data_IF_014073206117
#
_entry.id   IF_014073206117
#
_cell.length_a   1.000
_cell.length_b   1.000
_cell.length_c   1.000
_cell.angle_alpha   90.00
_cell.angle_beta   90.00
_cell.angle_gamma   90.00
#
_symmetry.space_group_name_H-M   'P 1'
#
loop_
_entity.id
_entity.type
_entity.pdbx_description
1 polymer ?
#
# COMPACT_ATOMS: atom_id res chain seq x y z
N UNK A 1 -20.83 13.09 4.67
CA UNK A 1 -19.31 13.56 5.58
C UNK A 1 -19.13 11.92 6.51
N UNK A 2 -18.19 11.24 6.61
CA UNK A 2 -17.63 10.57 7.42
C UNK A 2 -17.48 11.55 9.18
N UNK A 3 -17.66 11.12 10.34
CA UNK A 3 -17.17 12.13 11.37
C UNK A 3 -15.61 11.93 10.90
N UNK A 4 -15.24 12.90 11.77
CA UNK A 4 -13.04 13.51 11.83
C UNK A 4 -12.86 12.18 12.36
N UNK A 5 -11.40 11.63 11.85
CA UNK A 5 -10.94 10.35 12.19
C UNK A 5 -10.54 10.64 14.10
N UNK A 6 -11.03 9.69 14.57
CA UNK A 6 -10.44 9.74 15.97
C UNK A 6 -9.25 10.31 16.43
N UNK A 7 -8.86 11.10 17.59
CA UNK A 7 -7.94 11.30 17.89
C UNK A 7 -6.48 10.07 17.78
N UNK A 8 -5.23 10.60 17.86
CA UNK A 8 -3.95 9.54 18.12
C UNK A 8 -3.82 8.95 18.97
N UNK A 9 -4.43 9.47 20.33
CA UNK A 9 -4.60 8.95 21.59
C UNK A 9 -5.93 7.55 22.00
N UNK A 10 -7.12 8.00 21.13
CA UNK A 10 -7.92 6.94 20.78
C UNK A 10 -7.07 5.77 20.08
N UNK A 11 -7.05 6.15 19.62
CA UNK A 11 -5.93 4.95 18.36
C UNK A 11 -5.38 3.81 18.85
N UNK A 12 -4.08 4.56 19.47
CA UNK A 12 -3.17 3.70 20.52
C UNK A 12 -4.16 3.25 21.17
N UNK A 13 -4.96 3.93 22.57
CA UNK A 13 -5.53 2.69 23.45
C UNK A 13 -6.37 2.13 22.62
N UNK A 14 -7.13 1.83 21.63
CA UNK A 14 -7.81 0.72 21.30
C UNK A 14 -6.93 -0.20 20.58
N UNK A 15 -5.76 0.05 19.67
CA UNK A 15 -5.03 -0.77 19.28
C UNK A 15 -4.30 -1.61 20.65
N UNK A 16 -4.15 -0.97 21.85
CA UNK A 16 -3.55 -1.91 23.04
C UNK A 16 -4.74 -2.93 23.59
N UNK A 17 -5.76 -2.22 23.92
CA UNK A 17 -7.21 -2.95 24.04
C UNK A 17 -7.57 -4.13 23.14
N UNK A 18 -7.26 -4.32 21.50
CA UNK A 18 -7.12 -5.45 21.02
C UNK A 18 -6.19 -6.23 21.15
N UNK A 19 -4.64 -5.65 21.06
CA UNK A 19 -3.11 -6.61 21.57
C UNK A 19 -3.76 -7.52 22.66
N UNK A 20 -4.34 -6.84 23.86
CA UNK A 20 -4.12 -7.49 25.04
C UNK A 20 -5.40 -8.33 25.83
N UNK A 21 -6.22 -8.53 23.90
CA UNK A 21 -7.67 -9.02 24.76
C UNK A 21 -8.19 -8.36 25.68
N UNK A 22 -8.04 -7.32 25.93
CA UNK A 22 -8.63 -6.31 27.05
C UNK A 22 -10.16 -6.19 27.12
N UNK A 23 -10.98 -6.55 26.27
CA UNK A 23 -12.46 -5.94 25.46
C UNK A 23 -13.10 -7.09 24.61
N UNK A 24 -13.33 -7.95 24.34
CA UNK A 24 -14.28 -8.30 23.53
C UNK A 24 -14.64 -7.68 22.63
N UNK A 25 -15.13 -6.69 22.83
CA UNK A 25 -15.86 -5.22 21.79
C UNK A 25 -14.94 -4.45 21.32
N UNK A 26 -13.72 -4.56 21.50
CA UNK A 26 -13.03 -3.52 21.05
C UNK A 26 -12.36 -3.46 19.84
N UNK A 27 -12.75 -4.66 19.19
CA UNK A 27 -12.77 -4.79 17.64
C UNK A 27 -13.86 -4.21 17.01
N UNK A 28 -14.86 -4.71 17.14
CA UNK A 28 -16.16 -4.00 16.75
C UNK A 28 -16.08 -2.53 16.79
N UNK A 29 -15.67 -2.02 17.82
CA UNK A 29 -15.80 -0.38 18.06
C UNK A 29 -15.15 0.37 17.04
N UNK A 30 -13.67 -0.18 16.71
CA UNK A 30 -12.83 -0.09 16.22
C UNK A 30 -13.68 -0.19 14.47
N UNK A 31 -14.21 -0.95 14.22
CA UNK A 31 -14.67 -1.31 13.00
C UNK A 31 -15.82 -0.59 13.02
N UNK A 32 -16.77 -0.10 12.93
CA UNK A 32 -17.81 0.86 13.32
C UNK A 32 -17.50 2.19 13.33
N UNK A 33 -16.51 2.63 13.46
CA UNK A 33 -15.54 3.84 13.03
C UNK A 33 -15.02 3.99 11.62
N UNK A 34 -13.90 3.05 11.79
CA UNK A 34 -12.95 3.02 10.56
C UNK A 34 -13.61 2.39 9.51
N UNK A 35 -14.87 0.77 9.45
CA UNK A 35 -14.98 1.03 8.36
C UNK A 35 -15.47 1.83 7.45
N UNK A 36 -16.42 3.37 7.90
CA UNK A 36 -16.73 4.42 6.92
C UNK A 36 -15.74 4.93 6.35
N UNK A 37 -14.46 5.02 7.10
CA UNK A 37 -13.91 6.01 6.75
C UNK A 37 -12.68 5.53 5.62
N UNK A 38 -12.45 4.33 6.19
CA UNK A 38 -12.05 3.24 4.70
C UNK A 38 -12.63 3.70 3.43
N UNK A 39 -13.72 3.26 3.67
CA UNK A 39 -14.75 3.00 2.26
C UNK A 39 -14.57 4.23 1.90
N UNK A 40 -14.81 5.60 2.28
CA UNK A 40 -14.93 6.76 1.73
C UNK A 40 -13.97 7.20 1.04
N UNK A 41 -12.47 6.74 1.71
CA UNK A 41 -11.20 7.37 1.80
C UNK A 41 -10.94 6.46 0.24
N UNK A 42 -10.98 5.06 -0.20
CA UNK A 42 -11.31 4.25 -1.22
C UNK A 42 -12.02 4.53 -2.64
N UNK A 43 -13.34 5.30 -2.07
CA UNK A 43 -14.38 5.42 -2.95
C UNK A 43 -13.93 6.78 -3.51
N UNK A 44 -13.04 8.08 -2.94
CA UNK A 44 -12.37 8.92 -3.35
C UNK A 44 -11.51 8.55 -3.93
N UNK A 45 -10.39 7.93 -3.95
CA UNK A 45 -9.02 7.59 -4.74
C UNK A 45 -9.26 6.48 -5.90
N UNK A 46 -10.30 5.77 -5.93
CA UNK A 46 -10.78 4.62 -6.98
C UNK A 46 -11.97 4.91 -7.33
N UNK A 47 -12.21 5.79 -7.78
CA UNK A 47 -13.78 6.73 -8.55
C UNK A 47 -14.42 5.33 -9.47
N UNK A 48 -13.26 4.88 -10.04
CA UNK A 48 -13.98 3.99 -11.28
C UNK A 48 -13.82 2.43 -10.98
N UNK A 49 -13.29 2.32 -9.45
CA UNK A 49 -13.23 0.55 -9.06
C UNK A 49 -15.05 0.60 -8.74
N UNK A 50 -15.29 -0.93 -8.86
CA UNK A 50 -16.44 -0.78 -8.27
C UNK A 50 -17.08 -1.25 -6.46
N UNK A 51 -17.94 -0.87 -6.06
CA UNK A 51 -17.75 -0.36 -5.10
C UNK A 51 -18.00 -1.71 -3.95
N UNK A 52 -18.51 -2.64 -4.49
CA UNK A 52 -18.39 -3.86 -3.63
C UNK A 52 -17.18 -4.15 -3.34
N UNK A 53 -15.98 -4.00 -4.46
CA UNK A 53 -14.44 -4.13 -4.49
C UNK A 53 -14.16 -3.51 -3.20
N UNK A 54 -14.02 -2.45 -3.17
CA UNK A 54 -13.77 -1.35 -2.31
C UNK A 54 -14.60 -1.40 -0.90
N UNK A 55 -15.86 -1.98 -0.55
CA UNK A 55 -16.19 -2.04 0.99
C UNK A 55 -15.31 -3.51 1.18
N UNK A 56 -15.13 -4.53 0.33
CA UNK A 56 -14.77 -5.76 0.46
C UNK A 56 -13.07 -5.72 0.79
N UNK A 57 -12.20 -4.83 0.41
CA UNK A 57 -11.15 -4.40 0.42
C UNK A 57 -10.46 -3.60 1.75
N UNK A 58 -11.39 -2.99 2.47
CA UNK A 58 -11.83 -2.34 3.65
C UNK A 58 -12.02 -3.31 4.63
N UNK A 59 -13.46 -4.36 4.24
CA UNK A 59 -13.34 -5.43 5.27
C UNK A 59 -12.20 -6.24 6.25
N UNK A 60 -11.59 -6.83 4.40
CA UNK A 60 -10.51 -7.70 4.63
C UNK A 60 -9.29 -7.03 5.53
N UNK A 61 -8.96 -5.74 4.96
CA UNK A 61 -8.08 -4.77 5.88
C UNK A 61 -8.13 -4.82 7.60
N UNK A 62 -9.48 -5.17 7.89
CA UNK A 62 -9.83 -5.02 9.04
C UNK A 62 -9.69 -6.24 9.85
N UNK A 63 -10.23 -6.94 9.12
CA UNK A 63 -9.79 -8.42 9.41
C UNK A 63 -8.38 -8.93 9.62
N UNK A 64 -7.07 -8.63 8.40
CA UNK A 64 -6.23 -9.09 8.58
C UNK A 64 -5.34 -8.50 9.83
N UNK A 65 -6.25 -7.12 10.00
CA UNK A 65 -5.29 -6.21 11.38
C UNK A 65 -5.81 -7.30 12.68
N UNK A 66 -7.11 -7.50 12.76
CA UNK A 66 -7.65 -8.09 13.57
C UNK A 66 -6.85 -9.49 14.07
N UNK A 67 -6.38 -10.45 13.09
CA UNK A 67 -5.53 -11.30 12.93
C UNK A 67 -4.11 -11.53 13.20
N UNK A 68 -3.70 -10.11 13.19
CA UNK A 68 -2.31 -9.63 13.15
C UNK A 68 -2.21 -8.32 13.78
N UNK A 69 -2.66 -7.96 15.13
CA UNK A 69 -2.33 -6.75 15.75
C UNK A 69 -1.43 -5.87 16.22
N UNK A 70 -0.65 -7.40 16.30
CA UNK A 70 1.11 -6.92 16.19
C UNK A 70 2.02 -6.63 15.72
N UNK A 71 1.47 -6.96 14.14
CA UNK A 71 2.28 -6.31 13.05
C UNK A 71 1.82 -4.86 12.74
N UNK A 72 1.11 -4.20 13.06
CA UNK A 72 0.92 -2.81 13.50
C UNK A 72 1.92 -2.46 14.44
N UNK A 73 2.52 -1.05 14.36
CA UNK A 73 3.72 -0.33 15.14
C UNK A 73 3.31 1.31 15.19
N UNK A 74 3.05 1.44 16.16
CA UNK A 74 2.17 2.62 17.00
C UNK A 74 3.61 3.97 16.22
N UNK A 75 4.47 3.42 16.73
CA UNK A 75 5.49 4.58 16.79
C UNK A 75 5.77 5.20 15.68
N UNK A 76 5.66 4.35 14.27
CA UNK A 76 5.79 4.84 12.85
C UNK A 76 4.70 5.58 12.21
N UNK A 77 3.61 4.86 12.30
CA UNK A 77 2.11 5.48 11.84
C UNK A 77 1.22 5.38 12.81
N UNK A 78 -0.17 6.18 11.73
CA UNK A 78 -1.59 5.93 13.50
C UNK A 78 -2.51 5.00 12.51
N UNK A 79 -3.13 4.39 13.45
CA UNK A 79 -4.08 3.37 13.12
C UNK A 79 -4.77 3.46 11.81
N UNK A 80 -5.14 4.64 11.22
CA UNK A 80 -5.95 4.90 10.56
C UNK A 80 -5.60 5.13 8.98
N UNK A 81 -3.75 5.52 9.16
CA UNK A 81 -3.52 5.34 7.98
C UNK A 81 -2.32 4.40 7.88
N UNK A 82 -2.56 3.32 9.07
CA UNK A 82 -2.23 1.69 8.57
C UNK A 82 -3.38 1.13 7.64
N UNK A 83 -4.71 1.29 8.28
CA UNK A 83 -5.86 0.53 7.75
C UNK A 83 -5.82 0.99 6.59
N UNK A 84 -5.67 2.44 6.01
CA UNK A 84 -6.18 2.83 4.43
C UNK A 84 -5.08 2.28 4.09
N UNK A 85 -3.72 2.26 4.31
CA UNK A 85 -2.84 1.38 3.48
C UNK A 85 -3.31 -0.04 3.16
N UNK A 86 -3.49 -0.39 4.26
CA UNK A 86 -3.78 -2.26 4.23
C UNK A 86 -4.53 -2.41 2.77
N UNK A 87 -5.99 -1.86 2.96
CA UNK A 87 -7.00 -1.59 2.11
C UNK A 87 -6.87 -1.41 0.95
N UNK A 88 -5.64 -0.59 0.54
CA UNK A 88 -5.32 0.30 -0.61
C UNK A 88 -4.60 -1.02 -0.97
N UNK A 89 -4.01 -1.76 -0.38
CA UNK A 89 -3.10 -2.88 -1.06
C UNK A 89 -4.09 -3.97 -1.59
N UNK A 90 -4.90 -3.87 -0.44
CA UNK A 90 -5.95 -5.31 -0.50
C UNK A 90 -6.75 -5.17 -1.78
N UNK A 91 -7.70 -3.64 -2.15
CA UNK A 91 -7.88 -3.44 -3.28
C UNK A 91 -7.15 -3.41 -4.63
N UNK A 92 -6.06 -3.17 -4.63
CA UNK A 92 -5.58 -3.47 -5.79
C UNK A 92 -4.69 -4.51 -6.35
N UNK A 93 -4.70 -5.52 -5.18
CA UNK A 93 -4.77 -6.95 -5.20
C UNK A 93 -5.62 -7.63 -5.68
N UNK A 94 -6.76 -7.27 -5.06
CA UNK A 94 -8.23 -7.41 -5.88
C UNK A 94 -8.05 -6.86 -7.32
N UNK A 95 -8.28 -5.97 -7.25
CA UNK A 95 -8.04 -5.59 -9.10
C UNK A 95 -7.57 -6.21 -10.27
N UNK A 96 -5.99 -6.41 -9.93
CA UNK A 96 -5.33 -7.15 -10.49
C UNK A 96 -5.96 -9.38 -10.68
N UNK A 97 -6.22 -9.26 -9.67
CA UNK A 97 -6.73 -10.94 -9.51
C UNK A 97 -8.21 -10.74 -10.44
N UNK A 98 -8.97 -9.78 -10.68
CA UNK A 98 -10.21 -9.72 -11.50
C UNK A 98 -9.45 -9.33 -13.02
N UNK A 99 -8.87 -8.83 -13.00
CA UNK A 99 -7.81 -8.47 -14.44
C UNK A 99 -7.70 -10.07 -15.26
N UNK A 100 -6.51 -10.76 -14.73
CA UNK A 100 -6.26 -12.41 -14.60
C UNK A 100 -6.96 -12.81 -15.14
N UNK A 101 -8.29 -12.96 -14.01
CA UNK A 101 -9.47 -14.13 -14.85
C UNK A 101 -10.30 -13.58 -16.21
N UNK A 102 -10.04 -12.20 -16.42
CA UNK A 102 -10.89 -11.34 -17.38
C UNK A 102 -10.05 -11.48 -18.43
N UNK A 103 -8.85 -11.68 -18.78
CA UNK A 103 -8.19 -12.11 -19.71
C UNK A 103 -8.61 -13.45 -20.25
N UNK A 104 -8.96 -13.31 -21.86
CA UNK A 104 -9.41 -14.90 -22.03
C UNK A 104 -8.16 -15.94 -22.38
N UNK A 105 -8.61 -16.95 -21.65
CA UNK A 105 -7.36 -17.94 -22.06
C UNK A 105 -7.20 -18.07 -23.61
N UNK A 106 -6.47 -17.10 -24.19
CA UNK A 106 -5.27 -17.48 -25.40
C UNK A 106 -4.55 -18.12 -24.27
N UNK A 107 -4.46 -19.56 -25.79
CA UNK A 107 -3.51 -20.41 -25.08
C UNK A 107 -2.38 -19.92 -25.78
N UNK A 108 -1.58 -20.28 -24.19
CA UNK A 108 0.05 -20.21 -24.50
C UNK A 108 0.38 -21.22 -23.40
N UNK A 109 1.12 -22.82 -23.86
CA UNK A 109 1.93 -23.79 -23.62
C UNK A 109 3.06 -22.51 -23.08
N UNK A 110 3.28 -22.60 -21.35
CA UNK A 110 4.70 -22.29 -21.39
C UNK A 110 4.46 -22.87 -20.17
N UNK A 111 5.47 -23.73 -19.45
CA UNK A 111 5.00 -24.46 -18.76
C UNK A 111 5.45 -23.55 -17.25
N UNK A 112 4.13 -23.97 -16.17
CA UNK A 112 3.86 -23.62 -15.01
C UNK A 112 5.56 -23.97 -14.16
N UNK A 113 6.66 -22.93 -13.93
CA UNK A 113 7.46 -23.01 -13.38
C UNK A 113 6.68 -22.42 -11.93
N UNK A 114 6.48 -23.30 -11.15
CA UNK A 114 6.35 -23.39 -9.85
C UNK A 114 7.01 -23.04 -8.73
N UNK A 115 7.74 -21.59 -8.90
CA UNK A 115 7.91 -20.67 -8.21
C UNK A 115 7.79 -21.47 -6.38
N UNK A 116 8.70 -21.77 -6.06
CA UNK A 116 9.40 -22.23 -4.45
C UNK A 116 8.96 -20.70 -3.88
N UNK A 117 8.73 -20.82 -2.92
CA UNK A 117 8.80 -19.51 -1.64
C UNK A 117 10.38 -19.53 -1.17
N UNK A 118 10.85 -19.05 -1.83
CA UNK A 118 12.33 -18.76 -1.00
C UNK A 118 11.94 -17.20 -1.00
N UNK A 119 11.31 -17.11 0.26
CA UNK A 119 11.18 -15.97 1.25
C UNK A 119 12.83 -15.26 1.61
N UNK A 120 13.39 -14.46 0.81
CA UNK A 120 14.09 -13.79 1.38
C UNK A 120 13.30 -12.38 1.97
N UNK A 121 13.84 -12.21 3.21
CA UNK A 121 13.61 -11.26 3.61
C UNK A 121 14.14 -9.38 3.51
N UNK A 122 13.64 -9.02 2.33
CA UNK A 122 14.07 -7.92 1.99
C UNK A 122 12.66 -6.63 0.88
N UNK A 123 12.45 -6.36 1.35
CA UNK A 123 11.38 -5.65 0.53
C UNK A 123 10.82 -4.32 1.71
N UNK A 124 10.87 -4.54 2.81
CA UNK A 124 9.45 -3.92 3.90
C UNK A 124 10.36 -2.22 4.24
N UNK A 125 11.79 -1.62 3.95
CA UNK A 125 12.25 -0.34 3.82
C UNK A 125 11.57 0.38 2.61
N UNK A 126 11.21 0.30 1.99
CA UNK A 126 10.84 0.99 0.88
C UNK A 126 9.25 1.33 1.19
N UNK A 127 8.79 0.65 1.61
CA UNK A 127 6.96 0.94 1.79
C UNK A 127 7.16 1.83 3.27
N UNK A 128 7.91 1.10 4.10
CA UNK A 128 8.20 2.95 5.54
C UNK A 128 8.35 3.50 5.32
N UNK A 129 9.04 3.80 4.55
CA UNK A 129 9.44 5.73 3.97
C UNK A 129 7.60 6.68 3.39
N UNK A 130 7.36 5.10 1.75
CA UNK A 130 5.84 6.02 1.70
C UNK A 130 4.82 6.05 2.70
N UNK A 131 5.08 5.04 3.84
CA UNK A 131 3.84 5.10 4.58
C UNK A 131 4.16 5.94 5.82
N UNK A 132 5.66 6.53 6.17
CA UNK A 132 5.60 7.75 6.97
C UNK A 132 4.92 9.14 5.97
N UNK A 133 4.43 9.02 5.28
CA UNK A 133 4.50 9.97 4.18
C UNK A 133 3.04 10.15 3.74
N UNK A 134 2.48 9.27 4.14
CA UNK A 134 0.71 9.18 3.98
C UNK A 134 -0.08 9.32 5.34
N UNK A 135 0.61 9.91 5.74
CA UNK A 135 0.23 10.16 7.87
C UNK A 135 0.24 11.11 7.89
N UNK A 136 -1.13 11.36 8.52
CA UNK A 136 -1.71 12.72 10.08
C UNK A 136 -2.39 13.91 8.81
N UNK A 137 -2.36 14.49 7.47
CA UNK A 137 -2.57 15.64 6.92
C UNK A 137 -3.33 15.15 5.34
N UNK A 138 -4.69 14.86 5.17
CA UNK A 138 -5.37 14.66 3.72
C UNK A 138 -4.41 15.89 2.61
N UNK A 139 -4.48 16.88 3.05
CA UNK A 139 -4.58 17.99 1.83
C UNK A 139 -2.88 18.51 2.09
N UNK A 140 -1.99 18.48 2.85
CA UNK A 140 -0.81 18.87 2.38
C UNK A 140 0.30 17.72 2.00
N UNK A 141 -0.17 16.64 2.82
CA UNK A 141 0.57 15.46 1.59
C UNK A 141 0.28 15.05 0.21
N UNK A 142 -1.04 15.70 -0.10
CA UNK A 142 -1.92 14.96 -1.37
C UNK A 142 -0.83 16.18 -2.27
N UNK A 143 -0.77 17.24 -1.79
CA UNK A 143 0.27 18.56 -2.40
C UNK A 143 2.12 18.32 -2.57
N UNK A 144 2.49 17.75 -0.97
CA UNK A 144 3.95 17.64 -1.27
C UNK A 144 4.42 16.24 -2.50
N UNK A 145 3.37 15.23 -2.69
CA UNK A 145 3.25 13.72 -3.44
C UNK A 145 3.30 14.32 -4.74
N UNK A 146 2.56 15.64 -5.10
CA UNK A 146 2.05 16.47 -6.63
C UNK A 146 3.33 16.69 -6.56
N UNK A 147 3.76 17.81 -6.11
CA UNK A 147 5.47 18.42 -6.03
C UNK A 147 6.53 17.19 -5.99
N UNK A 148 6.70 16.60 -5.47
CA UNK A 148 7.43 15.34 -5.84
C UNK A 148 7.20 15.02 -7.63
N UNK A 149 6.11 14.39 -7.74
CA UNK A 149 6.22 13.70 -8.90
C UNK A 149 6.37 15.32 -10.24
N UNK A 150 6.20 16.02 -9.88
CA UNK A 150 6.54 16.95 -10.83
C UNK A 150 7.87 16.92 -11.12
N UNK A 151 8.82 16.47 -9.83
CA UNK A 151 10.39 16.68 -9.83
C UNK A 151 10.83 15.27 -10.76
N UNK A 152 10.11 14.37 -11.25
CA UNK A 152 10.49 12.91 -11.16
C UNK A 152 10.22 13.08 -13.46
N UNK A 153 11.18 12.35 -13.70
CA UNK A 153 11.32 11.82 -15.21
C UNK A 153 10.08 10.93 -15.48
N UNK A 154 9.39 11.04 -16.71
CA UNK A 154 8.85 10.17 -17.16
C UNK A 154 8.79 8.77 -16.69
N UNK A 155 10.04 7.78 -16.31
CA UNK A 155 10.20 6.43 -16.18
C UNK A 155 9.93 6.28 -14.77
N UNK A 156 10.68 7.22 -14.36
CA UNK A 156 10.65 7.47 -12.35
C UNK A 156 9.26 7.46 -11.99
N UNK A 157 8.73 8.33 -12.47
CA UNK A 157 6.81 8.42 -11.99
C UNK A 157 5.96 7.55 -12.67
N UNK A 158 6.30 6.97 -13.65
CA UNK A 158 5.75 5.43 -13.67
C UNK A 158 6.14 3.98 -12.70
N UNK A 159 7.34 4.00 -12.49
CA UNK A 159 8.23 3.25 -11.49
C UNK A 159 7.42 3.93 -9.75
N UNK A 160 7.55 5.06 -9.83
CA UNK A 160 6.58 5.42 -8.46
C UNK A 160 5.47 5.49 -8.14
N UNK A 161 4.55 5.43 -9.18
CA UNK A 161 2.99 4.93 -9.55
C UNK A 161 3.08 3.42 -9.08
N UNK A 162 3.93 2.46 -9.50
CA UNK A 162 3.93 1.44 -9.05
C UNK A 162 4.10 1.31 -7.45
N UNK A 163 5.31 1.53 -7.07
CA UNK A 163 5.63 1.48 -5.58
C UNK A 163 4.14 1.96 -4.98
N UNK A 164 3.73 3.21 -5.20
CA UNK A 164 2.75 3.85 -4.28
C UNK A 164 1.27 2.93 -4.52
N UNK A 165 1.13 2.22 -5.61
CA UNK A 165 0.44 1.14 -5.84
C UNK A 165 0.64 -0.40 -4.96
N UNK A 166 1.54 -0.32 -4.41
CA UNK A 166 1.78 -1.91 -3.50
C UNK A 166 2.40 -2.56 -4.87
N UNK A 167 2.83 -2.52 -5.91
CA UNK A 167 3.10 -3.56 -6.74
C UNK A 167 4.54 -4.25 -6.38
N UNK A 168 4.68 -5.65 -5.84
CA UNK A 168 5.76 -6.53 -5.68
C UNK A 168 6.64 -7.69 -6.56
N UNK A 169 5.61 -7.48 -7.64
CA UNK A 169 6.18 -8.08 -8.69
C UNK A 169 7.17 -7.91 -9.73
N UNK A 170 8.15 -8.18 -10.22
CA UNK A 170 9.81 -7.40 -10.99
C UNK A 170 8.85 -7.32 -12.31
N UNK A 171 7.81 -8.11 -12.48
CA UNK A 171 7.84 -7.80 -14.13
C UNK A 171 7.21 -6.34 -14.70
N UNK A 172 6.28 -5.97 -14.24
CA UNK A 172 5.60 -4.72 -14.09
C UNK A 172 6.86 -3.24 -14.36
N UNK A 173 7.78 -3.69 -13.49
CA UNK A 173 9.10 -2.47 -12.87
C UNK A 173 9.91 -3.13 -14.12
N UNK A 174 10.41 -4.00 -14.58
CA UNK A 174 11.46 -4.36 -15.89
C UNK A 174 10.17 -3.92 -17.33
N UNK A 175 9.12 -3.93 -17.28
CA UNK A 175 8.51 -3.65 -18.22
C UNK A 175 8.76 -2.19 -18.55
N UNK A 176 8.26 -1.01 -17.38
CA UNK A 176 8.59 0.22 -17.48
C UNK A 176 10.21 0.36 -17.99
N UNK A 177 11.30 -0.08 -17.18
CA UNK A 177 12.24 0.11 -17.55
C UNK A 177 12.96 -0.51 -19.15
N UNK A 178 12.17 -1.24 -19.43
CA UNK A 178 12.63 -1.75 -21.01
C UNK A 178 13.77 -2.89 -20.86
N UNK A 179 13.49 -3.58 -19.85
CA UNK A 179 14.59 -4.27 -18.88
C UNK A 179 13.90 -5.91 -19.34
N UNK A 180 12.85 -6.37 -20.38
CA UNK A 180 12.11 -8.01 -20.57
C UNK A 180 13.60 -8.69 -21.33
N UNK A 181 14.43 -7.74 -21.98
CA UNK A 181 15.61 -8.78 -22.69
C UNK A 181 16.72 -9.39 -21.68
N UNK A 182 16.60 -8.63 -19.98
CA UNK A 182 17.30 -9.63 -19.16
C UNK A 182 16.83 -10.50 -18.69
N UNK A 183 17.92 -11.87 -18.23
CA UNK A 183 17.41 -12.37 -17.41
C UNK A 183 16.92 -11.69 -15.91
N UNK A 184 16.15 -12.59 -15.51
CA UNK A 184 15.03 -12.26 -14.39
C UNK A 184 15.83 -11.75 -12.91
N UNK A 185 16.87 -12.40 -13.16
CA UNK A 185 18.08 -12.14 -11.71
C UNK A 185 18.69 -10.39 -12.38
N UNK A 186 18.67 -10.44 -13.26
CA UNK A 186 19.34 -8.56 -13.59
C UNK A 186 18.46 -8.17 -13.87
N UNK A 187 17.27 -8.02 -14.18
CA UNK A 187 15.98 -7.26 -14.13
C UNK A 187 15.74 -6.96 -12.24
N UNK A 188 15.69 -8.21 -11.60
CA UNK A 188 15.56 -7.79 -10.41
C UNK A 188 16.25 -7.01 -9.29
N UNK A 189 17.65 -7.38 -10.09
CA UNK A 189 18.86 -6.15 -9.47
C UNK A 189 18.93 -4.42 -9.93
N UNK A 190 18.74 -4.66 -10.97
CA UNK A 190 18.40 -2.69 -11.85
C UNK A 190 16.46 -2.11 -11.33
N UNK A 191 15.40 -3.46 -10.94
CA UNK A 191 14.27 -2.81 -10.51
C UNK A 191 14.50 -2.33 -9.16
N UNK A 192 15.50 -2.90 -8.08
CA UNK A 192 16.08 -2.74 -6.94
C UNK A 192 16.72 -1.67 -6.95
N UNK A 193 17.59 -1.63 -7.46
CA UNK A 193 18.38 -0.09 -7.64
C UNK A 193 17.76 1.11 -7.92
N UNK A 194 16.73 0.81 -9.21
CA UNK A 194 15.66 1.84 -9.30
C UNK A 194 15.43 2.27 -8.18
N UNK A 195 13.90 1.47 -7.83
CA UNK A 195 13.42 1.50 -6.26
C UNK A 195 14.13 2.36 -5.20
N UNK A 196 15.49 1.88 -4.63
CA UNK A 196 16.48 2.15 -3.51
C UNK A 196 16.81 3.68 -4.15
N UNK A 197 17.11 4.34 -5.48
CA UNK A 197 16.63 5.55 -5.66
C UNK A 197 15.86 6.51 -5.38
N UNK A 198 14.61 5.88 -6.37
CA UNK A 198 13.36 6.27 -5.67
C UNK A 198 13.32 7.22 -4.39
N UNK A 199 13.12 5.87 -3.52
CA UNK A 199 13.04 5.79 -2.13
C UNK A 199 14.20 6.92 -1.35
N UNK A 200 15.74 6.85 -2.27
CA UNK A 200 16.47 7.75 -1.59
C UNK A 200 15.86 9.57 -2.24
N UNK A 201 15.92 9.56 -3.26
CA UNK A 201 14.67 11.02 -3.72
C UNK A 201 13.80 11.13 -2.68
N UNK A 202 12.58 11.08 -2.67
CA UNK A 202 11.78 10.95 -1.81
C UNK A 202 12.33 11.47 -0.62
N UNK A 203 13.27 10.76 0.51
CA UNK A 203 13.61 11.24 2.31
C UNK A 203 14.36 12.19 2.09
N UNK A 204 15.25 12.81 0.67
CA UNK A 204 16.11 13.86 0.48
C UNK A 204 14.65 15.31 0.30
N UNK A 205 13.27 15.24 -0.41
CA UNK A 205 12.47 16.14 -0.79
C UNK A 205 11.74 16.39 0.61
N UNK A 206 11.58 14.68 1.39
CA UNK A 206 10.70 15.32 2.75
C UNK A 206 11.75 15.77 3.80
N UNK A 207 13.36 15.50 3.74
CA UNK A 207 14.00 16.68 5.00
C UNK A 207 13.88 18.08 4.27
N UNK A 208 13.71 18.56 2.64
CA UNK A 208 13.90 20.06 2.25
C UNK A 208 12.20 20.26 3.03
N UNK A 209 11.16 19.56 2.91
CA UNK A 209 10.27 20.35 3.07
C UNK A 209 9.71 20.71 4.85
N UNK A 210 10.95 19.93 5.60
CA UNK A 210 10.77 20.05 7.26
C UNK A 210 11.59 21.26 7.62
N UNK A 211 12.29 22.08 6.62
CA UNK A 211 13.41 22.90 7.00
C UNK A 211 12.72 24.53 6.70
#
# INVERSE_FOLDING_TARGET
MPASEPSRHWQIQKHLQILNEDSPTAFAQLSEIALPHLVTFLQHEFRQIETHLQETAAIDSLLTYHAAPQKFDPDKLTLFAYLRMAARHDLLNAIDRSNRQRRPLLDIDEPAIQNQLITEPNSDTDHLLLDQWLGDDDSTNETMLHQFEATLDTTDRQLFLLMLNGVRETAPYAEIMQLELLPVSEQRREVKRAKDRLTKKLTRFANRQKT
#
